data_IF_496316390355
#
_entry.id   IF_496316390355
#
_cell.length_a   1.000
_cell.length_b   1.000
_cell.length_c   1.000
_cell.angle_alpha   90.00
_cell.angle_beta   90.00
_cell.angle_gamma   90.00
#
_symmetry.space_group_name_H-M   'P 1'
#
loop_
_entity.id
_entity.type
_entity.pdbx_description
1 polymer ?
#
# COMPACT_ATOMS: atom_id res chain seq x y z
N UNK A 1 15.44 -33.50 -36.82
CA UNK A 1 15.59 -32.24 -35.45
C UNK A 1 13.79 -32.04 -35.16
N UNK A 2 13.75 -32.54 -34.01
CA UNK A 2 12.20 -32.63 -33.75
C UNK A 2 12.47 -31.64 -32.48
N UNK A 3 11.85 -30.40 -32.79
CA UNK A 3 11.93 -28.87 -31.77
C UNK A 3 10.78 -29.25 -30.75
N UNK A 4 10.80 -30.04 -29.84
CA UNK A 4 10.02 -30.21 -28.83
C UNK A 4 9.55 -28.91 -28.15
N UNK A 5 8.26 -28.03 -28.84
CA UNK A 5 8.33 -26.73 -27.80
C UNK A 5 7.27 -27.18 -26.07
N UNK A 6 8.22 -26.92 -25.10
CA UNK A 6 8.14 -26.89 -23.96
C UNK A 6 6.93 -25.66 -23.63
N UNK A 7 5.93 -25.80 -23.16
CA UNK A 7 4.63 -24.82 -23.41
C UNK A 7 5.13 -24.92 -21.50
N UNK A 8 5.43 -23.99 -20.99
CA UNK A 8 5.74 -23.84 -19.63
C UNK A 8 4.14 -23.75 -19.20
N UNK A 9 3.16 -24.44 -18.84
CA UNK A 9 1.73 -23.56 -18.67
C UNK A 9 2.09 -23.26 -16.72
N UNK A 10 2.09 -22.51 -16.83
CA UNK A 10 2.29 -21.68 -15.41
C UNK A 10 1.04 -21.39 -15.08
N UNK A 11 0.46 -22.36 -14.23
CA UNK A 11 -0.45 -22.43 -12.93
C UNK A 11 -0.53 -21.35 -12.44
N UNK A 12 -0.94 -19.57 -12.86
CA UNK A 12 -1.01 -18.90 -11.46
C UNK A 12 -2.40 -18.70 -11.10
N UNK A 13 -2.15 -20.06 -9.89
CA UNK A 13 -3.14 -19.18 -9.02
C UNK A 13 -2.46 -18.21 -7.57
N UNK A 14 -3.21 -17.31 -7.98
CA UNK A 14 -2.88 -16.27 -7.00
C UNK A 14 -2.93 -16.50 -5.68
N UNK A 15 -1.87 -16.57 -4.96
CA UNK A 15 -1.54 -16.71 -3.83
C UNK A 15 -1.81 -15.55 -2.83
N UNK A 16 -2.70 -15.37 -1.90
CA UNK A 16 -3.01 -14.37 -1.01
C UNK A 16 -1.76 -14.11 -0.51
N UNK A 17 -1.60 -12.74 -0.08
CA UNK A 17 -0.58 -12.45 0.31
C UNK A 17 0.15 -12.74 1.95
N UNK A 18 1.05 -14.03 1.40
CA UNK A 18 1.37 -14.65 3.35
C UNK A 18 2.78 -14.23 3.40
N UNK A 19 2.62 -12.70 3.04
CA UNK A 19 3.71 -11.87 4.02
C UNK A 19 4.18 -11.97 5.12
N UNK A 20 5.52 -12.48 5.64
CA UNK A 20 6.25 -12.27 7.02
C UNK A 20 6.10 -11.21 7.62
N UNK A 21 6.19 -9.89 7.36
CA UNK A 21 6.25 -8.72 7.53
C UNK A 21 4.52 -7.99 7.08
N UNK A 22 4.64 -7.26 8.09
CA UNK A 22 3.30 -6.24 7.69
C UNK A 22 3.77 -5.42 6.29
N UNK A 23 2.65 -5.05 5.23
CA UNK A 23 3.07 -4.32 4.46
C UNK A 23 1.66 -3.32 4.38
N UNK A 24 2.68 -1.85 4.74
CA UNK A 24 2.09 -0.83 5.15
C UNK A 24 2.30 0.37 4.13
N UNK A 25 0.82 0.98 3.54
CA UNK A 25 0.60 1.98 2.43
C UNK A 25 0.49 3.15 2.89
N UNK A 26 1.31 4.38 3.06
CA UNK A 26 1.23 5.34 3.57
C UNK A 26 1.54 7.01 2.68
N UNK A 27 1.69 7.53 3.04
CA UNK A 27 1.65 8.61 2.45
C UNK A 27 3.11 8.78 1.54
N UNK A 28 4.36 8.05 1.73
CA UNK A 28 5.74 7.45 1.41
C UNK A 28 5.20 7.18 0.02
N UNK A 29 4.04 6.19 -0.10
CA UNK A 29 4.10 4.80 -1.21
C UNK A 29 3.14 5.59 -2.29
N UNK A 30 3.08 6.80 -2.76
CA UNK A 30 2.65 7.43 -3.63
C UNK A 30 3.34 8.00 -4.72
N UNK A 31 4.82 7.75 -5.17
CA UNK A 31 4.90 8.23 -6.59
C UNK A 31 5.45 6.80 -7.28
N UNK A 32 4.19 7.14 -7.97
CA UNK A 32 4.09 5.96 -9.08
C UNK A 32 5.20 6.04 -10.10
N UNK A 33 6.32 6.95 -10.34
CA UNK A 33 7.26 6.52 -10.83
C UNK A 33 8.24 5.60 -10.81
N UNK A 34 8.36 5.06 -9.25
CA UNK A 34 9.28 4.36 -8.98
C UNK A 34 8.71 3.28 -9.68
N UNK A 35 7.07 2.41 -9.64
CA UNK A 35 6.71 1.46 -9.80
C UNK A 35 7.16 0.95 -11.60
N UNK A 36 8.02 0.18 -11.53
CA UNK A 36 8.66 -0.68 -12.94
C UNK A 36 7.13 -0.58 -13.96
N UNK A 37 7.85 -0.88 -15.11
CA UNK A 37 6.46 -1.28 -15.99
C UNK A 37 6.13 -2.92 -15.88
N UNK A 38 7.46 -3.44 -15.77
CA UNK A 38 6.72 -4.91 -15.23
C UNK A 38 5.92 -5.29 -13.91
N UNK A 39 5.63 -4.55 -13.14
CA UNK A 39 4.67 -4.65 -11.93
C UNK A 39 3.84 -4.00 -12.29
N UNK A 40 3.78 -2.83 -12.95
CA UNK A 40 2.30 -2.15 -13.63
C UNK A 40 1.72 -3.20 -14.74
N UNK A 41 2.31 -4.31 -15.55
CA UNK A 41 2.02 -4.97 -16.39
C UNK A 41 1.49 -6.32 -15.21
N UNK A 42 2.29 -6.71 -13.94
CA UNK A 42 1.25 -7.86 -12.98
C UNK A 42 0.19 -7.11 -12.29
N UNK A 43 0.64 -6.20 -11.84
CA UNK A 43 -1.10 -5.81 -11.47
C UNK A 43 -2.24 -6.09 -12.47
N UNK A 44 -2.03 -6.10 -13.50
CA UNK A 44 -3.71 -5.63 -14.29
C UNK A 44 -3.89 -7.21 -15.06
N UNK A 45 -2.29 -8.24 -14.92
CA UNK A 45 -2.60 -9.50 -14.89
C UNK A 45 -3.22 -10.11 -13.98
N UNK A 46 -2.87 -10.13 -12.54
CA UNK A 46 -3.07 -10.58 -11.89
C UNK A 46 -3.78 -10.39 -10.61
N UNK A 47 -3.97 -9.05 -10.04
CA UNK A 47 -5.05 -8.06 -9.44
C UNK A 47 -6.35 -8.28 -9.92
N UNK A 48 -7.48 -8.81 -9.25
CA UNK A 48 -8.59 -8.46 -9.37
C UNK A 48 -9.22 -8.30 -7.99
N UNK A 49 -10.00 -7.10 -7.67
CA UNK A 49 -10.11 -6.18 -6.55
C UNK A 49 -11.75 -6.14 -6.14
N UNK A 50 -11.99 -6.80 -5.12
CA UNK A 50 -13.14 -6.50 -4.68
C UNK A 50 -13.04 -5.09 -3.48
N UNK A 51 -13.68 -3.69 -3.80
CA UNK A 51 -13.75 -2.69 -3.24
C UNK A 51 -15.30 -2.32 -3.28
N UNK A 52 -15.53 -2.39 -1.16
CA UNK A 52 -17.01 -1.91 -0.75
C UNK A 52 -16.40 -0.21 0.00
N UNK A 53 -17.11 0.52 -0.23
CA UNK A 53 -17.17 1.64 0.79
C UNK A 53 -18.39 2.65 0.65
N UNK A 54 -18.50 3.85 1.31
CA UNK A 54 -19.23 4.90 1.41
C UNK A 54 -18.60 5.97 0.79
N UNK A 55 -18.80 7.23 1.04
CA UNK A 55 -18.34 8.44 0.21
C UNK A 55 -16.86 8.59 -0.07
N UNK A 56 -16.28 8.24 1.21
CA UNK A 56 -15.16 8.62 1.96
C UNK A 56 -14.15 8.03 0.72
N UNK A 57 -15.02 6.43 0.84
CA UNK A 57 -13.60 5.83 0.31
C UNK A 57 -13.92 5.68 -1.64
N UNK A 58 -15.05 6.64 -2.04
CA UNK A 58 -14.87 6.96 -3.38
C UNK A 58 -13.58 7.81 -3.84
N UNK A 59 -13.19 8.33 -2.87
CA UNK A 59 -11.98 8.84 -3.36
C UNK A 59 -11.13 8.85 -4.32
N UNK A 60 -10.92 6.64 -3.08
CA UNK A 60 -10.22 5.96 -4.36
C UNK A 60 -10.63 5.84 -5.96
N UNK A 61 -11.91 5.76 -6.05
CA UNK A 61 -12.26 5.76 -7.57
C UNK A 61 -12.17 7.23 -8.12
N UNK A 62 -12.14 7.97 -7.98
CA UNK A 62 -11.64 9.90 -8.57
C UNK A 62 -10.27 9.65 -8.20
N UNK A 63 -9.34 9.18 -7.74
CA UNK A 63 -8.15 9.47 -8.00
C UNK A 63 -7.36 8.29 -8.85
N UNK A 64 -7.57 7.06 -9.21
CA UNK A 64 -7.27 6.03 -9.81
C UNK A 64 -8.33 6.31 -11.27
N UNK A 65 -9.04 7.11 -11.55
CA UNK A 65 -9.48 7.56 -12.60
C UNK A 65 -8.85 8.75 -13.15
N UNK A 66 -8.56 9.80 -12.48
CA UNK A 66 -7.55 10.93 -12.78
C UNK A 66 -6.37 10.15 -13.48
N UNK A 67 -5.88 9.09 -12.76
CA UNK A 67 -3.82 8.66 -12.80
C UNK A 67 -4.60 8.18 -14.11
N UNK A 68 -5.60 7.28 -14.45
CA UNK A 68 -5.88 6.76 -15.88
C UNK A 68 -5.92 7.08 -17.01
N UNK A 69 -6.63 8.57 -17.10
CA UNK A 69 -6.84 9.54 -17.60
C UNK A 69 -5.29 10.44 -17.91
N UNK A 70 -4.69 10.29 -16.90
CA UNK A 70 -3.06 10.72 -16.53
C UNK A 70 -2.18 10.32 -17.94
N UNK A 71 -2.33 8.87 -17.67
CA UNK A 71 -1.23 7.90 -18.10
C UNK A 71 -1.65 6.78 -18.30
N UNK A 72 -1.78 6.20 -19.28
CA UNK A 72 -2.64 4.60 -20.04
C UNK A 72 -1.61 3.80 -19.40
N UNK A 73 -0.76 3.60 -19.02
CA UNK A 73 0.06 2.73 -18.61
C UNK A 73 -0.78 2.14 -17.15
N UNK A 74 -1.16 3.07 -16.60
CA UNK A 74 -2.06 2.61 -14.95
C UNK A 74 -3.65 2.55 -15.38
N UNK A 75 -3.71 1.87 -16.49
CA UNK A 75 -4.98 1.27 -17.06
C UNK A 75 -6.02 1.14 -15.83
N UNK A 76 -7.30 1.18 -15.92
CA UNK A 76 -8.12 1.52 -14.76
C UNK A 76 -9.47 0.74 -14.85
N UNK A 77 -10.21 0.02 -14.89
CA UNK A 77 -11.96 -0.18 -14.78
C UNK A 77 -12.36 -0.85 -13.52
N UNK A 78 -13.51 0.35 -13.30
CA UNK A 78 -14.44 -0.08 -12.28
C UNK A 78 -16.16 -0.44 -13.10
N UNK A 79 -16.24 -1.81 -12.60
CA UNK A 79 -17.42 -2.37 -12.69
C UNK A 79 -18.45 -1.77 -11.50
N UNK A 80 -20.07 -1.51 -11.46
CA UNK A 80 -21.21 -1.60 -10.36
C UNK A 80 -21.29 -2.54 -10.11
N UNK A 81 -21.07 -3.19 -9.43
CA UNK A 81 -21.84 -4.45 -8.54
C UNK A 81 -21.24 -5.45 -9.71
N UNK A 82 -20.25 -5.79 -10.22
CA UNK A 82 -19.96 -6.00 -11.34
C UNK A 82 -18.27 -6.44 -11.26
N UNK A 83 -17.83 -7.74 -11.87
CA UNK A 83 -16.50 -7.45 -12.39
C UNK A 83 -16.37 -6.97 -13.81
N UNK A 84 -15.43 -6.28 -14.64
CA UNK A 84 -15.45 -5.43 -15.85
C UNK A 84 -14.59 -6.85 -16.39
N UNK A 85 -14.60 -6.36 -17.63
CA UNK A 85 -13.84 -7.41 -18.58
C UNK A 85 -13.10 -6.59 -19.50
N UNK A 86 -12.51 -5.45 -19.13
CA UNK A 86 -11.41 -4.59 -19.73
C UNK A 86 -10.41 -5.29 -19.85
N UNK A 87 -9.85 -5.54 -20.86
CA UNK A 87 -8.24 -5.63 -21.19
C UNK A 87 -6.98 -4.77 -20.64
N UNK A 88 -6.43 -5.45 -20.23
CA UNK A 88 -4.82 -4.73 -20.19
C UNK A 88 -5.29 -3.36 -18.85
N UNK A 89 -6.23 -3.63 -17.91
CA UNK A 89 -6.96 -2.68 -17.20
C UNK A 89 -6.32 -3.30 -15.40
N UNK A 90 -6.26 -2.90 -14.42
CA UNK A 90 -6.43 -3.26 -13.05
C UNK A 90 -8.22 -2.58 -13.17
N UNK A 91 -8.92 -4.28 -12.43
CA UNK A 91 -10.02 -4.52 -12.17
C UNK A 91 -10.61 -4.40 -11.23
N UNK A 92 -11.62 -3.61 -11.06
CA UNK A 92 -12.72 -3.51 -9.69
C UNK A 92 -13.66 -3.91 -9.47
N UNK A 93 -14.07 -4.64 -9.10
CA UNK A 93 -15.71 -5.04 -8.74
C UNK A 93 -16.05 -4.01 -7.32
N UNK A 94 -17.07 -2.78 -7.41
CA UNK A 94 -17.21 -1.91 -6.85
C UNK A 94 -18.77 -2.37 -5.92
N UNK A 95 -18.55 -2.35 -5.10
CA UNK A 95 -19.62 -2.82 -4.16
C UNK A 95 -20.25 -3.79 -3.51
N UNK A 96 -21.00 -4.51 -3.09
CA UNK A 96 -21.70 -5.59 -3.13
C UNK A 96 -22.71 -5.92 -4.02
N UNK A 97 -23.84 -7.55 -4.03
CA UNK A 97 -24.35 -7.62 -5.39
C UNK A 97 -25.05 -6.92 -5.66
N UNK A 98 -25.54 -5.48 -5.50
CA UNK A 98 -26.86 -4.83 -5.96
C UNK A 98 -26.96 -3.20 -5.12
N UNK A 99 -25.50 -2.81 -4.62
CA UNK A 99 -25.50 -1.69 -4.21
C UNK A 99 -23.95 -1.98 -3.92
N UNK A 100 -23.11 -0.14 -4.05
CA UNK A 100 -22.19 0.44 -3.93
C UNK A 100 -21.87 1.24 -2.74
N UNK A 101 -23.00 0.92 -2.03
CA UNK A 101 -22.49 2.37 -0.83
C UNK A 101 -22.70 1.62 0.31
N UNK A 102 -21.55 0.59 0.45
CA UNK A 102 -21.64 -0.21 1.86
C UNK A 102 -21.12 0.20 3.55
N UNK A 103 -22.01 0.48 4.04
CA UNK A 103 -22.07 0.61 5.18
C UNK A 103 -21.45 -0.18 6.11
N UNK A 104 -20.92 -0.64 7.38
CA UNK A 104 -20.92 -1.63 8.05
C UNK A 104 -21.36 -2.65 7.73
N UNK A 105 -22.43 -3.05 8.36
CA UNK A 105 -23.66 -3.35 8.03
C UNK A 105 -24.20 -4.67 7.25
N UNK A 106 -23.09 -3.93 5.87
CA UNK A 106 -23.55 -4.74 4.47
C UNK A 106 -21.99 -5.26 4.09
N UNK A 107 -20.81 -5.26 4.96
CA UNK A 107 -19.86 -5.75 4.34
C UNK A 107 -18.88 -6.59 5.69
N UNK A 108 -18.75 -5.83 6.78
CA UNK A 108 -17.93 -7.06 8.10
C UNK A 108 -18.66 -6.85 8.90
N UNK A 109 -19.84 -6.15 9.74
CA UNK A 109 -20.82 -6.09 11.26
C UNK A 109 -22.10 -6.68 10.30
N UNK A 110 -22.14 -7.57 11.71
CA UNK A 110 -23.41 -8.63 11.75
C UNK A 110 -23.61 -9.77 11.00
N UNK A 111 -24.17 -10.24 11.02
CA UNK A 111 -24.05 -11.72 10.11
C UNK A 111 -24.97 -11.47 8.54
N UNK A 112 -25.62 -10.31 8.27
CA UNK A 112 -26.08 -9.81 7.08
C UNK A 112 -25.06 -9.14 5.95
N UNK A 113 -24.28 -8.59 6.69
CA UNK A 113 -22.94 -8.23 6.08
C UNK A 113 -22.12 -9.14 5.78
N UNK A 114 -21.51 -9.64 6.86
CA UNK A 114 -20.73 -10.63 6.59
C UNK A 114 -21.07 -12.23 5.60
N UNK A 115 -22.20 -12.12 5.18
CA UNK A 115 -22.43 -13.16 4.57
C UNK A 115 -22.88 -12.58 2.59
N UNK A 116 -23.01 -11.19 2.69
CA UNK A 116 -23.01 -10.00 1.43
C UNK A 116 -20.97 -10.49 1.01
N UNK A 117 -20.41 -10.35 1.86
CA UNK A 117 -19.12 -10.31 1.26
C UNK A 117 -18.84 -11.81 1.00
N UNK A 118 -19.38 -12.83 1.73
CA UNK A 118 -19.09 -13.97 1.32
C UNK A 118 -19.38 -14.79 0.18
N UNK A 119 -20.87 -13.82 -0.16
CA UNK A 119 -21.24 -14.35 -1.35
C UNK A 119 -20.77 -13.71 -2.92
N UNK A 120 -19.91 -12.39 -2.60
CA UNK A 120 -19.65 -11.70 -3.49
C UNK A 120 -18.25 -12.56 -4.07
N UNK A 121 -17.60 -12.90 -3.52
CA UNK A 121 -16.61 -13.82 -3.00
C UNK A 121 -16.40 -14.96 -3.85
N UNK A 122 -17.34 -16.00 -3.65
CA UNK A 122 -17.94 -16.89 -3.77
C UNK A 122 -18.27 -16.98 -5.57
N UNK A 123 -18.94 -16.27 -5.38
CA UNK A 123 -19.83 -15.75 -7.08
C UNK A 123 -18.62 -15.23 -7.85
N UNK A 124 -17.62 -14.65 -7.39
CA UNK A 124 -16.46 -14.27 -7.82
C UNK A 124 -15.01 -14.71 -7.56
N UNK A 125 -14.71 -16.34 -8.21
CA UNK A 125 -13.69 -16.92 -7.85
C UNK A 125 -12.16 -16.34 -7.89
N UNK A 126 -11.82 -15.38 -9.41
CA UNK A 126 -11.06 -14.89 -9.54
C UNK A 126 -10.85 -13.49 -8.45
N UNK A 127 -11.78 -12.74 -7.74
CA UNK A 127 -10.99 -11.94 -6.80
C UNK A 127 -9.68 -12.81 -6.03
N UNK A 128 -9.01 -11.59 -5.63
CA UNK A 128 -8.11 -12.06 -4.95
C UNK A 128 -7.87 -10.95 -4.10
N UNK A 129 -8.27 -9.81 -4.18
CA UNK A 129 -8.25 -8.78 -3.04
C UNK A 129 -9.23 -8.09 -2.69
N UNK A 130 -9.87 -7.75 -1.40
CA UNK A 130 -11.06 -7.19 -0.52
C UNK A 130 -10.59 -6.49 0.11
N UNK A 131 -11.24 -5.22 0.52
CA UNK A 131 -11.06 -4.32 0.98
C UNK A 131 -12.43 -3.37 1.00
N UNK A 132 -12.11 -2.68 2.60
CA UNK A 132 -13.47 -1.79 2.81
C UNK A 132 -12.65 -0.49 3.63
N UNK A 133 -13.87 0.39 3.24
CA UNK A 133 -13.38 1.56 3.42
C UNK A 133 -14.08 2.77 4.61
N UNK A 134 -13.31 3.10 5.69
CA UNK A 134 -14.49 3.80 6.95
C UNK A 134 -14.96 4.91 6.05
N UNK A 135 -16.29 5.62 6.54
CA UNK A 135 -16.65 6.94 6.71
C UNK A 135 -16.35 7.57 7.65
N UNK A 136 -16.78 8.38 8.86
CA UNK A 136 -17.13 9.05 9.76
C UNK A 136 -17.25 7.50 11.00
N UNK A 137 -17.46 6.14 10.96
CA UNK A 137 -17.72 5.24 11.42
C UNK A 137 -16.53 5.13 13.04
N UNK A 138 -15.15 5.22 12.23
CA UNK A 138 -14.47 4.76 13.19
C UNK A 138 -14.06 6.25 14.11
N UNK A 139 -14.67 7.28 13.56
CA UNK A 139 -14.66 8.23 14.93
C UNK A 139 -15.14 8.37 16.14
N UNK A 140 -16.49 7.35 16.19
CA UNK A 140 -17.49 7.11 17.07
C UNK A 140 -17.16 5.76 17.64
N UNK A 141 -17.37 5.23 16.67
CA UNK A 141 -16.93 3.51 17.45
C UNK A 141 -16.46 3.68 18.68
N UNK A 142 -16.34 2.84 19.23
CA UNK A 142 -15.34 2.62 20.65
C UNK A 142 -14.32 1.43 20.24
N UNK A 143 -13.43 1.00 21.05
CA UNK A 143 -12.46 0.03 20.84
C UNK A 143 -12.50 -1.31 20.90
N UNK A 144 -14.30 -1.28 21.46
CA UNK A 144 -14.62 -3.33 20.94
C UNK A 144 -15.13 -3.24 19.69
N UNK A 145 -16.06 -2.25 19.10
CA UNK A 145 -16.19 -2.27 17.85
C UNK A 145 -15.14 -2.15 17.10
N UNK A 146 -13.78 -1.42 17.07
CA UNK A 146 -12.91 -1.74 16.38
C UNK A 146 -12.23 -3.00 15.86
N UNK A 147 -12.35 -3.22 17.66
CA UNK A 147 -11.22 -4.98 17.52
C UNK A 147 -12.46 -6.06 17.27
N UNK A 148 -14.15 -5.82 16.61
CA UNK A 148 -14.36 -6.87 16.23
C UNK A 148 -14.60 -6.52 14.24
N UNK A 149 -13.97 -5.46 14.38
CA UNK A 149 -13.73 -5.53 12.54
C UNK A 149 -12.16 -6.19 12.41
N UNK A 150 -11.43 -5.73 13.23
CA UNK A 150 -10.25 -6.04 12.72
C UNK A 150 -10.50 -8.08 12.83
N UNK A 151 -11.17 -8.54 14.14
CA UNK A 151 -11.18 -10.37 14.03
C UNK A 151 -12.25 -10.55 13.15
N UNK A 152 -13.29 -9.76 12.89
CA UNK A 152 -14.03 -10.41 11.15
C UNK A 152 -13.17 -9.73 10.18
N UNK A 153 -12.33 -8.96 9.41
CA UNK A 153 -10.96 -9.20 9.04
C UNK A 153 -10.42 -10.56 8.75
N UNK A 154 -9.59 -10.86 10.07
CA UNK A 154 -9.37 -11.99 9.64
C UNK A 154 -9.85 -13.32 9.79
N UNK A 155 -11.08 -13.57 10.37
CA UNK A 155 -12.08 -14.42 9.94
C UNK A 155 -12.26 -14.54 8.29
N UNK A 156 -12.43 -13.65 7.49
CA UNK A 156 -12.10 -13.44 5.76
C UNK A 156 -11.45 -14.04 5.74
N UNK A 157 -9.98 -13.54 5.69
CA UNK A 157 -9.07 -14.15 5.66
C UNK A 157 -8.59 -15.46 5.78
N UNK A 158 -9.11 -16.25 6.56
CA UNK A 158 -9.15 -17.57 7.03
C UNK A 158 -9.79 -18.31 6.80
N UNK A 159 -11.27 -17.69 6.36
CA UNK A 159 -12.38 -18.70 5.09
C UNK A 159 -12.19 -18.41 3.31
N UNK A 160 -11.44 -17.63 3.02
CA UNK A 160 -11.02 -17.20 1.92
C UNK A 160 -9.35 -17.08 1.38
N UNK A 161 -8.45 -17.95 1.79
CA UNK A 161 -6.95 -18.17 1.95
C UNK A 161 -6.45 -17.78 0.44
N UNK A 162 -7.33 -17.33 -0.04
CA UNK A 162 -6.92 -17.09 -1.86
C UNK A 162 -7.08 -15.58 -2.15
N UNK A 163 -7.68 -14.80 -1.39
CA UNK A 163 -8.25 -13.27 -1.05
C UNK A 163 -7.73 -12.40 -0.23
N UNK A 164 -6.63 -11.80 -0.63
CA UNK A 164 -5.98 -10.84 0.43
C UNK A 164 -6.67 -9.90 0.89
N UNK A 165 -6.86 -9.86 2.32
CA UNK A 165 -7.96 -8.28 3.11
C UNK A 165 -7.09 -7.77 2.99
N UNK A 166 -7.52 -6.13 2.77
CA UNK A 166 -6.60 -5.15 3.17
C UNK A 166 -7.35 -4.23 4.00
N UNK A 167 -6.54 -4.06 5.23
CA UNK A 167 -7.04 -2.95 5.75
C UNK A 167 -7.31 -1.82 5.90
N UNK A 168 -7.74 -0.76 6.16
CA UNK A 168 -7.92 0.81 6.59
C UNK A 168 -8.49 1.41 7.60
N UNK A 169 -6.92 2.31 7.67
CA UNK A 169 -7.82 3.50 8.42
C UNK A 169 -8.51 4.51 8.09
N UNK A 170 -9.44 5.42 9.36
CA UNK A 170 -10.05 6.39 9.03
C UNK A 170 -9.60 7.13 8.17
N UNK A 171 -10.79 8.48 8.50
CA UNK A 171 -10.16 9.65 7.59
C UNK A 171 -9.46 10.41 8.85
N UNK A 172 -8.97 11.78 8.39
CA UNK A 172 -8.81 12.54 9.38
C UNK A 172 -10.61 13.49 9.43
N UNK A 173 -10.36 13.61 11.12
CA UNK A 173 -11.41 14.35 11.25
C UNK A 173 -11.17 15.82 12.25
N UNK A 174 -10.42 16.39 12.15
CA UNK A 174 -9.41 17.83 13.41
C UNK A 174 -9.39 17.19 14.13
N UNK A 175 -10.29 16.54 15.04
CA UNK A 175 -10.09 16.18 16.19
C UNK A 175 -8.35 15.66 16.89
N UNK A 176 -7.31 15.90 16.06
CA UNK A 176 -6.12 15.89 16.57
C UNK A 176 -5.16 14.30 16.63
N UNK A 177 -4.36 14.73 17.31
CA UNK A 177 -2.93 13.42 17.38
C UNK A 177 -4.02 12.26 18.82
N UNK A 178 -4.80 13.43 19.82
CA UNK A 178 -5.25 13.05 20.71
C UNK A 178 -6.32 12.86 20.41
N UNK A 179 -6.91 12.62 19.51
CA UNK A 179 -8.27 12.48 19.23
C UNK A 179 -9.16 11.03 19.30
N UNK A 180 -10.28 11.06 19.12
CA UNK A 180 -10.69 9.76 19.58
C UNK A 180 -10.38 8.68 18.17
N UNK A 181 -10.44 9.23 16.67
CA UNK A 181 -10.73 8.96 15.55
C UNK A 181 -9.11 8.73 15.29
N UNK A 182 -8.17 9.48 15.95
CA UNK A 182 -6.95 8.68 15.62
C UNK A 182 -6.12 7.74 16.42
N UNK A 183 -7.15 7.58 17.63
CA UNK A 183 -7.12 6.66 18.66
C UNK A 183 -7.15 5.12 17.72
N UNK A 184 -8.38 5.43 17.32
CA UNK A 184 -9.07 4.34 16.33
C UNK A 184 -7.83 3.68 15.55
N UNK A 185 -7.42 4.57 14.85
CA UNK A 185 -6.13 4.46 13.50
C UNK A 185 -5.21 3.41 13.94
N UNK A 186 -4.87 4.16 15.50
CA UNK A 186 -3.70 3.33 15.96
C UNK A 186 -3.96 1.85 16.19
N UNK A 187 -4.99 1.46 16.54
CA UNK A 187 -5.70 0.26 16.95
C UNK A 187 -5.63 -0.24 15.85
N UNK A 188 -6.04 0.02 14.67
CA UNK A 188 -5.62 -0.72 13.64
C UNK A 188 -4.27 -0.82 12.82
N UNK A 189 -3.79 0.03 13.05
CA UNK A 189 -2.18 0.04 12.53
C UNK A 189 -1.65 -1.41 13.37
N UNK A 190 -1.89 -1.11 14.55
CA UNK A 190 -0.58 -1.73 15.74
C UNK A 190 -1.13 -3.60 15.25
N UNK A 191 -2.60 -3.18 15.04
CA UNK A 191 -2.57 -5.04 14.79
C UNK A 191 -2.32 -5.05 13.48
N UNK A 192 -2.33 -4.46 12.65
CA UNK A 192 -1.81 -4.55 11.01
C UNK A 192 -0.50 -5.33 11.37
N UNK A 193 0.63 -4.12 11.46
CA UNK A 193 1.60 -4.72 12.23
C UNK A 193 2.46 -6.08 13.14
N UNK A 194 1.54 -6.15 13.86
CA UNK A 194 1.88 -7.55 15.11
C UNK A 194 1.18 -8.75 14.31
N UNK A 195 0.51 -8.54 13.24
CA UNK A 195 -0.07 -8.99 12.44
C UNK A 195 0.34 -9.92 11.18
N UNK A 196 0.73 -9.03 10.79
CA UNK A 196 1.61 -8.81 8.86
C UNK A 196 0.96 -8.56 8.09
N UNK A 197 -0.62 -7.82 8.72
CA UNK A 197 -1.81 -7.39 7.60
C UNK A 197 -0.84 -6.68 6.19
N UNK A 198 -1.75 -6.30 5.60
CA UNK A 198 -1.61 -5.36 4.70
C UNK A 198 -2.63 -4.51 5.43
N UNK A 199 -2.12 -2.62 5.17
CA UNK A 199 -2.90 -1.81 5.56
C UNK A 199 -2.43 -0.80 4.26
N UNK A 200 -3.67 -0.20 4.13
CA UNK A 200 -3.85 1.11 3.58
C UNK A 200 -4.23 2.16 4.41
N UNK A 201 -3.11 2.79 4.85
CA UNK A 201 -3.05 3.88 6.08
C UNK A 201 -3.38 5.46 5.04
N UNK A 202 -5.47 5.56 5.20
CA UNK A 202 -5.68 6.65 4.81
C UNK A 202 -5.30 7.70 5.71
N UNK A 203 -5.86 7.56 7.24
CA UNK A 203 -5.41 8.58 7.68
C UNK A 203 -3.96 9.37 7.25
N UNK A 204 -2.83 8.60 7.46
CA UNK A 204 -1.29 8.91 6.91
C UNK A 204 -1.73 9.60 5.80
N UNK A 205 -1.96 8.92 4.80
CA UNK A 205 -1.82 9.69 2.99
C UNK A 205 -2.50 11.06 3.42
N UNK A 206 -3.49 11.51 4.33
CA UNK A 206 -4.10 12.75 4.05
C UNK A 206 -3.29 13.44 4.85
N UNK A 207 -2.71 13.28 6.09
CA UNK A 207 -1.65 14.04 7.20
C UNK A 207 -0.12 14.59 6.44
N UNK A 208 -0.08 13.61 5.62
CA UNK A 208 1.21 14.87 4.55
C UNK A 208 0.47 16.17 3.26
N UNK A 209 1.15 16.81 2.84
CA UNK A 209 1.16 16.96 1.75
C UNK A 209 2.55 16.29 0.50
N UNK A 210 1.87 16.62 -0.62
CA UNK A 210 3.22 15.67 -1.56
C UNK A 210 4.64 16.52 -1.24
N UNK A 211 4.86 16.99 -0.33
CA UNK A 211 6.16 17.78 0.22
C UNK A 211 6.80 16.92 1.37
N UNK A 212 6.07 16.06 2.21
CA UNK A 212 6.33 15.24 2.99
C UNK A 212 6.54 16.00 4.06
N UNK A 213 5.24 17.65 4.47
CA UNK A 213 4.81 18.10 5.40
C UNK A 213 3.70 17.59 6.38
N UNK A 214 3.83 17.78 7.74
CA UNK A 214 2.92 16.83 8.56
C UNK A 214 1.87 17.86 9.23
N UNK A 215 0.56 17.34 9.08
CA UNK A 215 -0.60 18.05 9.28
C UNK A 215 -1.60 18.09 10.07
N UNK A 216 -1.78 16.44 11.20
CA UNK A 216 -2.49 15.74 11.52
C UNK A 216 -2.26 17.03 13.24
N UNK A 217 -1.14 17.00 13.47
CA UNK A 217 -0.32 17.80 14.68
C UNK A 217 -1.04 18.62 14.43
N UNK A 218 -1.61 19.53 13.36
CA UNK A 218 -2.47 21.15 13.52
C UNK A 218 -3.97 20.83 13.20
N UNK A 219 -4.32 19.77 14.05
CA UNK A 219 -6.01 19.57 14.01
C UNK A 219 -6.14 19.43 12.52
N UNK A 220 -5.63 18.81 11.24
CA UNK A 220 -5.80 18.12 10.22
C UNK A 220 -7.23 17.70 10.00
N UNK A 221 -7.95 18.37 9.03
CA UNK A 221 -9.65 17.45 8.72
C UNK A 221 -9.10 16.86 7.03
N UNK A 222 -10.12 16.43 6.97
CA UNK A 222 -10.87 15.24 5.95
C UNK A 222 -10.50 16.27 4.51
N UNK A 223 -11.27 17.47 4.49
CA UNK A 223 -10.68 18.62 3.62
C UNK A 223 -9.69 19.26 3.46
N UNK A 224 -8.27 18.52 3.83
CA UNK A 224 -7.18 19.15 3.84
C UNK A 224 -7.30 20.66 4.61
N UNK A 225 -8.02 20.97 5.33
CA UNK A 225 -7.89 22.08 6.41
C UNK A 225 -6.95 21.78 7.40
N UNK A 226 -6.35 22.85 8.24
CA UNK A 226 -5.88 22.90 9.38
C UNK A 226 -6.02 24.35 10.35
N UNK A 227 -5.46 24.01 11.47
CA UNK A 227 -5.17 25.44 11.75
C UNK A 227 -4.28 26.50 11.48
N UNK A 228 -4.68 27.38 10.57
CA UNK A 228 -3.79 28.21 9.25
C UNK A 228 -4.16 27.75 8.10
N UNK A 229 -5.18 27.40 7.70
CA UNK A 229 -5.26 27.05 6.33
C UNK A 229 -5.62 25.97 5.46
N UNK A 230 -5.12 25.75 4.39
CA UNK A 230 -5.53 24.44 3.87
C UNK A 230 -4.82 24.01 2.92
N UNK A 231 -3.68 22.95 3.76
CA UNK A 231 -2.66 22.18 3.09
C UNK A 231 -2.51 21.97 1.32
N UNK A 232 -3.48 21.80 1.11
CA UNK A 232 -3.61 21.11 -0.36
C UNK A 232 -3.97 22.44 -1.30
N UNK A 233 -4.23 23.14 -1.21
CA UNK A 233 -5.07 24.21 -1.62
C UNK A 233 -3.34 25.31 -1.91
N UNK A 234 -3.03 25.75 -0.25
CA UNK A 234 -1.22 25.64 -0.45
C UNK A 234 -0.64 24.92 -1.31
N UNK A 235 -0.01 23.81 -1.30
CA UNK A 235 0.64 22.86 -2.00
C UNK A 235 0.55 23.25 -3.30
N UNK A 236 -0.84 23.21 -3.67
CA UNK A 236 -1.15 23.09 -5.50
C UNK A 236 -0.54 24.74 -5.82
N UNK A 237 -1.04 25.68 -5.57
CA UNK A 237 -0.57 26.99 -5.60
C UNK A 237 0.56 27.13 -5.63
N UNK A 238 1.59 26.51 -4.41
CA UNK A 238 3.64 26.39 -4.50
C UNK A 238 3.75 25.04 -5.74
N UNK A 239 2.59 24.76 -6.40
CA UNK A 239 3.67 23.81 -7.49
C UNK A 239 2.43 23.45 -8.91
N UNK A 240 2.24 24.76 -9.54
CA UNK A 240 1.23 25.05 -10.63
C UNK A 240 1.79 23.66 -12.02
N UNK A 241 0.51 23.30 -12.14
CA UNK A 241 0.65 22.21 -12.85
C UNK A 241 1.15 21.23 -12.78
N UNK A 242 1.06 20.64 -11.52
CA UNK A 242 1.56 19.41 -11.15
C UNK A 242 0.61 18.34 -11.10
N UNK A 243 0.55 17.19 -11.61
CA UNK A 243 -0.25 16.28 -12.55
C UNK A 243 -1.25 16.03 -10.78
N UNK A 244 -0.41 16.23 -9.50
CA UNK A 244 -1.19 15.81 -8.23
C UNK A 244 -2.50 17.03 -8.28
N UNK A 245 -2.42 17.73 -8.84
CA UNK A 245 -3.53 19.23 -8.59
C UNK A 245 -4.66 19.06 -9.47
N UNK A 246 -4.71 17.98 -10.35
CA UNK A 246 -5.70 17.76 -11.63
C UNK A 246 -6.62 17.55 -10.71
N UNK A 247 -8.09 18.09 -11.40
CA UNK A 247 -9.48 18.43 -11.08
C UNK A 247 -10.19 16.59 -10.96
N UNK A 248 -10.77 16.57 -9.95
CA UNK A 248 -12.04 15.52 -9.50
C UNK A 248 -12.48 15.49 -8.54
N UNK A 249 -13.89 15.47 -8.84
CA UNK A 249 -14.83 15.50 -7.80
C UNK A 249 -14.59 14.47 -6.33
N UNK A 250 -13.48 15.16 -5.52
CA UNK A 250 -13.03 14.23 -4.40
C UNK A 250 -13.86 14.55 -2.99
N UNK A 251 -14.39 13.17 -2.68
CA UNK A 251 -16.06 13.81 -2.04
C UNK A 251 -15.06 14.06 -0.61
N UNK A 252 -15.52 15.11 0.25
CA UNK A 252 -15.25 15.65 1.30
C UNK A 252 -13.55 15.84 1.49
N UNK A 253 -13.27 16.10 0.37
CA UNK A 253 -11.67 16.46 -0.02
C UNK A 253 -11.24 17.35 -1.13
N UNK A 254 -9.95 17.55 -1.21
CA UNK A 254 -9.41 18.10 -1.96
C UNK A 254 -8.59 17.40 -3.17
N UNK A 255 -8.79 17.31 -4.41
CA UNK A 255 -8.19 16.60 -5.91
C UNK A 255 -7.01 16.03 -5.12
N UNK A 256 -6.11 16.78 -4.49
CA UNK A 256 -5.12 16.53 -4.14
C UNK A 256 -4.60 15.04 -3.69
N UNK A 257 -5.28 15.01 -2.84
CA UNK A 257 -5.68 13.93 -1.47
C UNK A 257 -6.25 12.66 -2.09
N UNK A 258 -7.29 12.85 -3.22
CA UNK A 258 -7.96 11.60 -4.06
C UNK A 258 -6.41 11.56 -4.88
N UNK A 259 -5.96 12.03 -5.78
CA UNK A 259 -5.07 11.87 -6.80
C UNK A 259 -3.81 10.97 -5.64
N UNK A 260 -3.18 11.30 -4.82
CA UNK A 260 -2.50 11.07 -3.98
C UNK A 260 -2.75 9.26 -3.38
N UNK A 261 -4.05 9.30 -3.06
CA UNK A 261 -4.58 7.67 -2.48
C UNK A 261 -4.35 6.70 -3.51
N UNK A 262 -5.22 7.69 -5.17
CA UNK A 262 -5.38 6.87 -6.39
C UNK A 262 -3.63 6.20 -6.87
N UNK A 263 -2.64 6.88 -6.78
CA UNK A 263 -1.51 6.55 -6.80
C UNK A 263 -1.04 5.86 -5.54
N UNK A 264 -1.37 6.02 -4.30
CA UNK A 264 -0.69 4.74 -3.37
C UNK A 264 -1.45 3.42 -3.67
N UNK A 265 -2.60 3.17 -4.42
CA UNK A 265 -3.53 2.43 -4.38
C UNK A 265 -2.95 1.56 -5.19
N UNK A 266 -2.47 2.10 -6.56
CA UNK A 266 -1.38 1.59 -7.58
C UNK A 266 -0.19 0.88 -7.06
N UNK A 267 0.70 1.16 -6.07
CA UNK A 267 1.40 1.41 -5.29
C UNK A 267 1.48 0.24 -4.45
N UNK A 268 0.05 0.17 -3.87
CA UNK A 268 0.08 -1.32 -3.05
C UNK A 268 -0.27 -2.67 -3.77
N UNK A 269 -1.19 -2.33 -4.89
CA UNK A 269 -1.22 -3.29 -5.74
C UNK A 269 0.01 -3.63 -7.00
N UNK A 270 0.74 -2.76 -7.22
CA UNK A 270 2.35 -3.58 -7.58
C UNK A 270 2.97 -4.32 -6.21
N UNK A 271 2.89 -3.75 -4.94
CA UNK A 271 3.64 -4.28 -4.20
C UNK A 271 2.58 -5.88 -3.90
N UNK A 272 1.36 -6.51 -3.81
CA UNK A 272 0.69 -7.53 -3.75
C UNK A 272 0.89 -7.99 -5.10
N UNK A 273 1.27 -8.04 -6.11
CA UNK A 273 1.40 -8.73 -7.42
C UNK A 273 3.56 -8.63 -7.17
N UNK A 274 3.48 -8.75 -6.54
CA UNK A 274 5.23 -9.70 -6.16
C UNK A 274 6.47 -7.94 -6.23
N UNK A 275 6.29 -7.06 -6.63
CA UNK A 275 7.32 -5.95 -6.70
C UNK A 275 7.83 -6.03 -5.35
N UNK A 276 9.12 -5.58 -5.17
CA UNK A 276 10.01 -5.52 -4.09
C UNK A 276 9.35 -4.18 -3.00
N UNK A 277 8.85 -3.48 -4.14
CA UNK A 277 9.40 -1.39 -3.78
C UNK A 277 10.37 -1.03 -4.21
N UNK A 278 10.40 -0.02 -3.79
CA UNK A 278 11.05 1.05 -4.88
C UNK A 278 12.77 0.83 -3.04
N UNK A 279 13.82 0.70 -3.79
CA UNK A 279 15.10 1.23 -2.74
C UNK A 279 14.94 2.65 -3.02
N UNK A 280 14.18 3.07 -1.84
CA UNK A 280 14.63 4.39 -1.32
C UNK A 280 15.53 4.68 -0.44
N UNK A 281 16.18 5.34 -0.41
CA UNK A 281 17.47 6.13 0.22
C UNK A 281 18.07 5.11 0.98
N UNK A 282 18.86 3.93 0.11
CA UNK A 282 20.13 3.28 0.32
C UNK A 282 20.95 4.16 0.25
N UNK A 283 21.71 4.47 1.77
CA UNK A 283 22.99 5.03 1.94
C UNK A 283 24.02 4.49 2.43
N UNK A 284 25.36 4.44 2.32
CA UNK A 284 26.24 3.79 2.91
C UNK A 284 27.37 4.56 3.29
N UNK A 285 27.79 4.07 4.41
CA UNK A 285 28.82 5.21 5.31
C UNK A 285 29.84 4.45 5.34
N UNK A 286 31.27 4.56 4.78
CA UNK A 286 32.54 3.74 5.41
C UNK A 286 32.37 4.63 6.76
N UNK A 287 32.85 3.23 8.52
CA UNK A 287 32.74 3.87 9.62
C UNK A 287 34.19 3.91 9.74
N UNK A 288 35.09 4.84 11.03
CA UNK A 288 36.34 4.77 11.81
C UNK A 288 36.36 3.06 11.87
N UNK A 289 37.20 2.36 11.48
CA UNK A 289 37.49 0.67 12.12
C UNK A 289 36.82 0.10 10.92
N UNK A 290 36.79 0.04 10.01
CA UNK A 290 36.81 -0.71 8.21
C UNK A 290 34.89 -1.51 8.64
N UNK A 291 33.97 -0.39 9.11
CA UNK A 291 32.78 -1.16 8.98
C UNK A 291 32.25 -0.74 7.90
N UNK A 292 31.20 -1.10 7.37
CA UNK A 292 30.21 -0.65 6.52
C UNK A 292 28.70 -0.30 7.40
N UNK A 293 28.23 0.69 7.26
CA UNK A 293 26.93 1.06 8.02
C UNK A 293 26.11 1.43 6.69
N UNK A 294 25.01 0.68 6.23
CA UNK A 294 24.02 0.76 5.29
C UNK A 294 22.89 1.39 6.26
N UNK A 295 22.05 2.24 5.53
CA UNK A 295 20.89 3.03 6.17
C UNK A 295 20.00 3.19 4.75
N UNK A 296 18.50 2.95 5.22
CA UNK A 296 18.17 2.84 4.17
C UNK A 296 16.68 3.76 4.23
N UNK A 297 16.05 4.87 4.26
CA UNK A 297 15.03 5.98 4.17
C UNK A 297 13.70 5.15 3.75
N UNK A 298 12.97 4.70 4.50
CA UNK A 298 11.12 4.12 3.92
C UNK A 298 11.30 2.78 3.04
N UNK A 299 11.70 1.77 3.80
CA UNK A 299 11.50 0.90 3.05
C UNK A 299 9.77 0.63 3.14
N UNK A 300 8.96 -0.02 2.29
CA UNK A 300 7.45 0.28 2.32
C UNK A 300 6.95 -1.07 2.72
N UNK A 301 8.33 -2.28 3.43
CA UNK A 301 8.28 -3.26 3.90
C UNK A 301 9.59 -3.73 4.24
N UNK A 302 9.51 -4.88 5.41
CA UNK A 302 10.89 -5.92 5.06
C UNK A 302 11.09 -6.61 3.95
N UNK A 303 12.64 -6.36 3.61
CA UNK A 303 12.63 -6.91 2.68
C UNK A 303 13.96 -7.51 2.71
N UNK A 304 14.23 -9.00 2.16
CA UNK A 304 15.66 -9.74 2.86
C UNK A 304 16.48 -9.00 1.42
N UNK A 305 17.48 -8.71 2.37
CA UNK A 305 19.30 -8.00 0.98
C UNK A 305 20.26 -9.16 1.44
N UNK A 306 20.89 -9.87 0.34
CA UNK A 306 21.82 -10.04 0.56
C UNK A 306 22.89 -9.28 0.41
N UNK A 307 23.99 -8.76 0.91
CA UNK A 307 25.46 -8.07 1.01
C UNK A 307 26.50 -8.80 0.49
N UNK A 308 26.79 -8.66 -0.49
CA UNK A 308 28.10 -9.08 -0.96
C UNK A 308 29.01 -8.32 -1.26
N UNK A 309 30.48 -8.92 -0.33
CA UNK A 309 31.36 -8.04 -0.67
C UNK A 309 32.56 -8.76 -1.94
N UNK A 310 33.17 -7.98 -2.69
CA UNK A 310 34.07 -8.71 -3.75
C UNK A 310 35.32 -7.62 -3.15
N UNK A 311 35.90 -8.11 -2.87
CA UNK A 311 37.87 -7.39 -2.70
C UNK A 311 38.40 -7.54 -4.20
N UNK A 312 38.97 -6.68 -5.03
CA UNK A 312 39.40 -6.90 -6.13
C UNK A 312 39.98 -8.50 -6.75
N UNK A 313 39.68 -8.58 -7.98
CA UNK A 313 40.44 -9.51 -8.98
C UNK A 313 40.92 -11.17 -8.27
N UNK A 314 40.69 -11.07 -6.69
CA UNK A 314 40.23 -12.54 -6.47
C UNK A 314 39.67 -12.88 -5.19
N UNK A 315 39.08 -14.04 -6.12
CA UNK A 315 37.58 -14.41 -5.60
C UNK A 315 37.54 -15.23 -3.66
N UNK A 316 37.60 -14.66 -3.09
CA UNK A 316 36.92 -14.23 -1.41
C UNK A 316 35.99 -13.67 -1.33
N UNK A 317 34.74 -14.31 -1.97
CA UNK A 317 33.53 -13.97 -1.79
C UNK A 317 33.50 -13.87 -0.72
N UNK A 318 33.00 -13.01 0.86
CA UNK A 318 32.14 -13.48 2.00
C UNK A 318 31.15 -13.23 1.59
N UNK A 319 29.78 -13.92 2.23
CA UNK A 319 28.55 -13.86 1.92
C UNK A 319 28.08 -13.35 3.00
N UNK A 320 27.84 -12.31 3.83
CA UNK A 320 26.81 -11.67 5.02
C UNK A 320 25.54 -12.03 4.38
N UNK A 321 25.01 -13.08 4.94
CA UNK A 321 23.36 -13.36 5.18
C UNK A 321 22.80 -11.96 6.25
N UNK A 322 22.12 -11.09 5.98
CA UNK A 322 21.49 -10.37 7.29
C UNK A 322 20.03 -10.49 6.68
N UNK A 323 19.35 -10.49 7.67
CA UNK A 323 17.37 -10.26 7.24
C UNK A 323 17.35 -8.71 7.57
N UNK A 324 16.93 -8.28 6.86
CA UNK A 324 16.53 -6.78 7.26
C UNK A 324 14.86 -6.54 7.46
N UNK A 325 14.80 -5.86 8.59
CA UNK A 325 13.11 -5.59 9.22
C UNK A 325 12.99 -4.43 9.27
N UNK A 326 11.84 -4.21 9.09
CA UNK A 326 11.59 -2.79 8.68
C UNK A 326 11.65 -1.68 9.81
N UNK A 327 12.56 -0.67 9.34
CA UNK A 327 12.47 0.16 10.35
C UNK A 327 13.79 0.46 11.11
N UNK A 328 14.88 1.00 11.13
CA UNK A 328 16.20 1.51 11.91
C UNK A 328 17.53 1.32 10.91
N UNK A 329 18.69 2.16 11.27
CA UNK A 329 20.10 2.14 10.65
C UNK A 329 20.81 0.70 11.10
N UNK A 330 21.03 -0.37 10.38
CA UNK A 330 21.91 -1.26 10.68
C UNK A 330 23.32 -1.31 10.18
N UNK A 331 24.13 -1.69 10.96
CA UNK A 331 25.77 -1.25 10.81
C UNK A 331 26.21 -3.26 10.53
N UNK A 332 26.95 -3.41 9.54
CA UNK A 332 26.99 -4.41 9.20
C UNK A 332 28.59 -4.60 9.59
N UNK A 333 29.42 -5.00 10.63
CA UNK A 333 31.04 -5.13 10.84
C UNK A 333 31.54 -6.18 9.48
N UNK A 334 32.18 -5.61 8.66
CA UNK A 334 33.47 -6.33 7.99
C UNK A 334 34.31 -6.70 8.65
N UNK A 335 35.31 -7.59 8.78
CA UNK A 335 36.82 -7.31 9.24
C UNK A 335 37.44 -7.23 8.19
N UNK A 336 37.21 -6.09 7.68
CA UNK A 336 38.38 -5.48 6.32
C UNK A 336 39.98 -4.87 7.31
N UNK A 337 40.72 -5.26 7.32
CA UNK A 337 41.99 -4.83 6.97
C UNK A 337 42.18 -3.61 6.57
N UNK A 338 43.00 -2.82 7.39
CA UNK A 338 42.40 -1.10 6.73
C UNK A 338 43.55 -0.92 5.52
N UNK A 339 44.02 -2.05 5.05
CA UNK A 339 44.60 -2.24 4.09
C UNK A 339 44.40 -2.79 2.40
N UNK A 340 43.45 -3.06 2.25
CA UNK A 340 43.11 -3.48 1.23
C UNK A 340 41.85 -2.22 0.39
N UNK A 341 42.66 -2.18 -1.18
CA UNK A 341 41.88 -1.44 -1.85
C UNK A 341 40.54 -1.56 -2.66
N UNK A 342 39.65 -0.96 -2.31
CA UNK A 342 37.88 -0.90 -2.73
C UNK A 342 37.12 -2.19 -2.36
N UNK A 343 36.71 -2.04 -1.36
CA UNK A 343 35.79 -3.01 -1.32
C UNK A 343 34.71 -2.25 -2.24
N UNK A 344 34.05 -3.40 -3.07
CA UNK A 344 32.79 -3.08 -3.76
C UNK A 344 32.10 -4.34 -3.15
N UNK A 345 30.57 -3.38 -2.89
CA UNK A 345 29.27 -4.08 -1.89
C UNK A 345 28.16 -4.52 -3.26
N UNK A 346 27.74 -5.22 -3.26
CA UNK A 346 26.68 -5.67 -4.33
C UNK A 346 25.41 -6.40 -2.74
N UNK A 347 24.52 -5.13 -3.50
CA UNK A 347 22.94 -5.68 -3.09
C UNK A 347 22.34 -6.77 -3.56
N UNK A 348 22.13 -8.07 -3.27
CA UNK A 348 20.80 -8.70 -4.57
C UNK A 348 20.22 -8.87 -3.62
N UNK A 349 18.82 -8.87 -3.96
CA UNK A 349 17.43 -9.21 -3.19
C UNK A 349 17.30 -11.41 -3.35
N UNK A 350 16.75 -11.49 -1.91
CA UNK A 350 16.81 -13.11 -1.85
C UNK A 350 15.60 -13.36 -2.01
#
# INVERSE_FOLDING_TARGET
MKHSILACLSLCLGTAYAGTAPLVIDHTCTDISQIPAAWIAAVKSNVVWHYAHTSHGSQLNSGLAVLNNQDARFGFARGYCSLPSTPNALRMYDGQIDNDYISPDLYWEGSSGIALTQQVLSNNPSLNVSMWAWCGQAGYYNSTQISNYLHQMSAFETQFPNVTFVYMTGHLDGSGVNGTLNRQNNMIREYCRKNNKVLFDFADIESYDPSGNEFMSRDATDECDYSGGNWAVEWCAAHPGSPLCDYCDCAHSQPVNCNQKGRAAWWMFARLAGWPGAPSGASSQLQPGGGLELGWDNLCSGTVYQVSQTTGLTNQAWVAETIFTNRGFQQIWTNSNPTHPAAFYRLERR
#
